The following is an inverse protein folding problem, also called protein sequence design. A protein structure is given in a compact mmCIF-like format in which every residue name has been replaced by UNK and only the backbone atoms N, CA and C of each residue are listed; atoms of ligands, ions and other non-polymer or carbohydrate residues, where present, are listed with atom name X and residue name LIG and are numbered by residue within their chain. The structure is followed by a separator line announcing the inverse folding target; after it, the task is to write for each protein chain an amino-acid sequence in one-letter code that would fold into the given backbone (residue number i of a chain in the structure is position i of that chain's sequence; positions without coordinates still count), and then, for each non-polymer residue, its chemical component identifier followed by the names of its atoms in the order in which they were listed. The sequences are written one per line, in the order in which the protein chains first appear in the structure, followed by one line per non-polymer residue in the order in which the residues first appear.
data_IF_864915074054
#
_entry.id   IF_864915074054
#
_cell.length_a   1.000
_cell.length_b   1.000
_cell.length_c   1.000
_cell.angle_alpha   90.00
_cell.angle_beta   90.00
_cell.angle_gamma   90.00
#
_symmetry.space_group_name_H-M   'P 1'
#
loop_
_entity.id
_entity.type
_entity.pdbx_description
1 polymer ?
#
# COMPACT_ATOMS: atom_id res chain seq x y z
N UNK A 1 -12.91 22.41 5.32
CA UNK A 1 -13.06 21.33 6.55
C UNK A 1 -13.26 19.96 6.25
N UNK A 2 -11.77 19.57 6.68
CA UNK A 2 -11.49 17.85 6.66
C UNK A 2 -12.65 17.16 7.34
N UNK A 3 -13.39 16.77 6.59
CA UNK A 3 -13.91 15.32 8.01
C UNK A 3 -12.94 14.65 8.30
N UNK A 4 -13.43 14.40 9.95
CA UNK A 4 -12.33 13.46 10.75
C UNK A 4 -13.31 12.24 9.94
N UNK A 5 -11.65 11.57 9.92
CA UNK A 5 -11.96 9.98 9.34
C UNK A 5 -12.48 9.27 10.75
N UNK A 6 -13.79 8.24 10.68
CA UNK A 6 -14.38 7.30 11.88
C UNK A 6 -14.28 6.40 11.12
N UNK A 7 -13.71 5.53 12.22
CA UNK A 7 -13.42 4.05 12.12
C UNK A 7 -14.98 3.24 12.23
N UNK A 8 -15.48 2.77 11.20
CA UNK A 8 -16.89 2.18 11.16
C UNK A 8 -17.02 1.11 12.41
N UNK A 9 -17.86 0.24 12.68
CA UNK A 9 -18.24 -0.91 13.46
C UNK A 9 -17.78 -2.26 12.79
N UNK A 10 -17.43 -2.22 11.31
CA UNK A 10 -17.00 -3.33 10.96
C UNK A 10 -15.51 -3.31 10.86
N UNK A 11 -15.18 -1.96 10.14
CA UNK A 11 -13.82 -1.74 10.76
C UNK A 11 -13.29 -2.29 11.92
N UNK A 12 -13.90 -1.57 12.96
CA UNK A 12 -13.42 -1.92 14.06
C UNK A 12 -13.14 -3.34 14.75
N UNK A 13 -14.23 -4.16 14.38
CA UNK A 13 -14.28 -5.90 14.41
C UNK A 13 -13.11 -6.32 13.59
N UNK A 14 -12.66 -5.81 12.56
CA UNK A 14 -11.48 -6.23 12.06
C UNK A 14 -10.46 -6.18 12.15
N UNK A 15 -10.41 -4.86 12.66
CA UNK A 15 -9.12 -4.44 13.50
C UNK A 15 -8.82 -5.36 14.64
N UNK A 16 -9.70 -5.56 15.66
CA UNK A 16 -10.08 -5.93 16.56
C UNK A 16 -9.65 -7.50 16.70
N UNK A 17 -9.79 -8.34 15.39
CA UNK A 17 -9.35 -9.60 14.96
C UNK A 17 -8.10 -9.48 14.55
N UNK A 18 -7.52 -8.43 14.39
CA UNK A 18 -5.49 -8.31 13.89
C UNK A 18 -5.21 -8.20 15.66
N UNK A 19 -6.09 -7.24 16.12
CA UNK A 19 -4.94 -7.16 17.53
C UNK A 19 -4.95 -8.33 18.35
N UNK A 20 -6.16 -9.30 18.26
CA UNK A 20 -6.38 -10.49 18.87
C UNK A 20 -5.31 -11.69 18.64
N UNK A 21 -4.77 -10.93 17.48
CA UNK A 21 -3.15 -11.96 17.03
C UNK A 21 -1.92 -11.77 17.88
N UNK A 22 -1.85 -10.98 18.84
CA UNK A 22 -1.03 -10.44 19.35
C UNK A 22 -1.14 -10.22 20.96
N UNK A 23 -0.08 -10.13 21.65
CA UNK A 23 -0.06 -10.22 22.79
C UNK A 23 -0.52 -8.43 23.68
N UNK A 24 -1.30 -8.73 24.17
CA UNK A 24 -2.48 -7.37 24.95
C UNK A 24 -1.34 -6.11 24.73
N UNK A 25 0.14 -6.38 24.95
CA UNK A 25 1.18 -5.09 24.94
C UNK A 25 1.56 -5.23 24.38
N UNK A 26 1.39 -5.51 22.75
CA UNK A 26 2.01 -5.52 21.47
C UNK A 26 1.20 -4.97 20.26
N UNK A 27 0.07 -4.03 21.24
CA UNK A 27 -0.82 -3.87 20.04
C UNK A 27 -0.26 -2.62 18.72
N UNK A 28 1.29 -2.20 18.94
CA UNK A 28 1.78 -1.86 17.83
C UNK A 28 1.87 -3.15 16.85
N UNK A 29 1.88 -4.42 16.67
CA UNK A 29 1.88 -5.02 15.67
C UNK A 29 0.89 -5.02 14.99
N UNK A 30 -0.19 -5.23 15.70
CA UNK A 30 -1.36 -4.74 14.38
C UNK A 30 -1.40 -3.94 13.29
N UNK A 31 -0.14 -2.55 13.74
CA UNK A 31 -0.48 -1.70 12.62
C UNK A 31 -0.40 -1.63 11.48
N UNK A 32 0.59 -2.54 10.61
CA UNK A 32 0.65 -2.92 8.96
C UNK A 32 -0.93 -3.04 8.71
N UNK A 33 -1.27 -4.76 9.46
CA UNK A 33 -2.48 -5.41 8.61
C UNK A 33 -3.48 -4.53 9.20
N UNK A 34 -4.08 -3.70 10.37
CA UNK A 34 -5.10 -2.31 10.18
C UNK A 34 -4.70 -1.47 9.49
N UNK A 35 -3.75 -0.86 8.68
CA UNK A 35 -3.20 0.06 7.58
C UNK A 35 -3.83 -0.73 6.39
N UNK A 36 -3.77 -1.86 6.17
CA UNK A 36 -4.19 -2.41 4.85
C UNK A 36 -5.86 -2.34 4.66
N UNK A 37 -6.26 -2.96 6.17
CA UNK A 37 -7.57 -3.16 5.95
C UNK A 37 -8.14 -1.68 5.69
N UNK A 38 -7.86 -0.68 6.38
CA UNK A 38 -8.30 0.93 6.11
C UNK A 38 -7.97 1.42 4.68
N UNK A 39 -6.80 1.24 4.27
CA UNK A 39 -6.32 1.40 2.80
C UNK A 39 -7.26 0.92 1.69
N UNK A 40 -7.79 -0.70 2.10
CA UNK A 40 -8.98 -1.50 1.26
C UNK A 40 -10.41 -0.82 1.54
N UNK A 41 -10.12 0.03 2.64
CA UNK A 41 -11.67 0.43 2.62
C UNK A 41 -11.72 1.81 1.73
N UNK A 42 -10.48 3.22 1.77
CA UNK A 42 -9.84 4.04 1.51
C UNK A 42 -9.87 4.53 0.33
N UNK A 43 -10.61 3.83 -0.78
CA UNK A 43 -10.01 3.40 -2.06
C UNK A 43 -8.72 3.16 -2.65
N UNK A 44 -8.09 2.28 -1.66
CA UNK A 44 -6.47 1.90 -2.22
C UNK A 44 -5.48 3.16 -1.34
N UNK A 45 -5.85 3.92 -0.64
CA UNK A 45 -4.65 4.66 0.05
C UNK A 45 -5.41 4.97 1.67
N UNK A 46 -4.02 5.70 2.26
CA UNK A 46 -4.44 5.87 4.14
C UNK A 46 -4.05 7.25 3.30
N UNK A 47 -4.95 7.77 4.67
CA UNK A 47 -4.84 9.36 4.68
C UNK A 47 -4.26 9.52 5.90
N UNK A 48 -3.78 11.37 6.57
CA UNK A 48 -3.23 11.44 7.42
C UNK A 48 -4.45 11.58 8.72
N UNK A 49 -5.51 11.84 8.15
CA UNK A 49 -6.66 11.64 9.49
C UNK A 49 -7.24 10.10 9.98
N UNK A 50 -6.98 8.94 8.52
CA UNK A 50 -6.81 7.86 8.51
C UNK A 50 -5.78 7.37 9.94
N UNK A 51 -4.15 7.93 9.73
CA UNK A 51 -3.37 7.63 10.35
C UNK A 51 -3.86 7.68 12.22
N UNK A 52 -4.64 9.22 11.94
CA UNK A 52 -4.98 9.61 13.39
C UNK A 52 -5.85 8.81 14.03
N UNK A 53 -6.91 8.47 13.19
CA UNK A 53 -7.81 7.71 14.02
C UNK A 53 -7.44 6.40 14.54
N UNK A 54 -6.88 5.61 13.57
CA UNK A 54 -5.91 4.59 13.93
C UNK A 54 -4.93 4.77 15.09
N UNK A 55 -3.92 5.63 15.24
CA UNK A 55 -3.73 5.40 16.27
C UNK A 55 -4.58 6.19 17.77
N UNK A 56 -5.41 6.67 17.46
CA UNK A 56 -6.64 6.47 18.73
C UNK A 56 -7.14 5.46 18.97
N UNK A 57 -7.41 4.77 17.95
CA UNK A 57 -7.85 3.11 17.90
C UNK A 57 -7.05 2.51 19.02
N UNK A 58 -5.59 2.54 18.24
CA UNK A 58 -4.29 1.49 19.15
C UNK A 58 -3.81 1.69 20.36
N UNK A 59 -4.29 2.95 20.51
CA UNK A 59 -3.38 3.93 21.83
C UNK A 59 -2.16 3.81 21.22
N UNK A 60 -1.24 4.01 20.14
CA UNK A 60 -0.08 3.83 19.26
C UNK A 60 0.12 5.49 18.87
N UNK A 61 1.14 5.80 19.00
CA UNK A 61 1.65 7.33 18.86
C UNK A 61 1.35 7.68 16.97
N UNK A 62 0.48 8.88 16.59
CA UNK A 62 0.74 9.05 15.38
C UNK A 62 1.61 8.75 14.11
N UNK A 63 3.26 9.68 14.95
CA UNK A 63 4.68 9.47 14.06
C UNK A 63 4.87 7.95 14.33
N UNK A 64 4.49 6.67 15.01
CA UNK A 64 4.69 5.49 15.01
C UNK A 64 3.73 4.86 13.70
N UNK A 65 3.00 5.14 13.30
CA UNK A 65 2.01 4.85 12.37
C UNK A 65 2.45 5.36 10.97
N UNK A 66 2.54 6.18 11.04
CA UNK A 66 3.02 7.49 10.05
C UNK A 66 4.36 6.68 9.62
N UNK A 67 5.30 6.43 10.27
CA UNK A 67 6.07 5.41 10.33
C UNK A 67 6.84 4.73 9.32
N UNK A 68 5.63 3.58 10.01
CA UNK A 68 5.02 2.41 9.27
C UNK A 68 4.56 2.50 7.73
N UNK A 69 3.78 3.70 7.76
CA UNK A 69 2.78 3.57 6.59
C UNK A 69 3.53 4.31 5.06
N UNK A 70 4.62 5.03 5.85
CA UNK A 70 5.71 5.50 4.68
C UNK A 70 6.59 4.59 4.48
N UNK A 71 7.41 3.45 5.34
CA UNK A 71 7.80 2.62 5.52
C UNK A 71 8.20 1.50 4.15
N UNK A 72 6.81 0.85 4.55
CA UNK A 72 6.46 -0.01 3.62
C UNK A 72 5.87 0.18 2.33
N UNK A 73 6.45 -0.31 1.26
CA UNK A 73 5.97 -0.54 -0.26
C UNK A 73 4.25 -0.65 -0.60
N UNK A 74 3.57 -1.80 0.26
CA UNK A 74 2.46 -1.85 0.01
C UNK A 74 1.75 -1.09 0.09
N UNK A 75 1.45 -0.24 1.14
CA UNK A 75 0.91 1.37 1.76
C UNK A 75 1.36 2.04 1.17
N UNK A 76 -0.05 2.64 0.45
CA UNK A 76 0.16 4.54 -0.10
C UNK A 76 -0.20 5.04 0.63
N UNK A 77 0.48 5.95 0.59
CA UNK A 77 -0.14 7.54 1.74
C UNK A 77 -0.45 8.43 0.71
N UNK A 78 -0.81 8.36 -0.63
CA UNK A 78 -1.17 9.21 -1.74
C UNK A 78 -2.69 8.85 -2.16
N UNK A 79 -3.50 9.23 -3.19
CA UNK A 79 -4.73 8.62 -3.88
C UNK A 79 -3.56 7.67 -5.13
N UNK A 80 -4.43 6.73 -5.22
CA UNK A 80 -3.58 5.95 -6.75
C UNK A 80 -5.10 5.37 -7.59
N UNK A 81 -4.47 5.09 -8.43
CA UNK A 81 -5.58 4.25 -10.01
C UNK A 81 -6.08 2.66 -9.43
N UNK A 82 -7.23 2.96 -9.74
CA UNK A 82 -7.68 1.51 -8.84
C UNK A 82 -6.66 0.38 -9.07
N UNK A 83 -6.13 -0.24 -10.26
CA UNK A 83 -5.52 -1.22 -10.49
C UNK A 83 -4.24 -0.69 -10.20
N UNK A 84 -3.50 -1.10 -9.41
CA UNK A 84 -1.79 -0.82 -8.97
C UNK A 84 -1.14 -1.89 -9.60
N UNK A 85 0.01 -1.52 -10.65
CA UNK A 85 0.98 -2.05 -11.76
C UNK A 85 2.02 -2.36 -10.66
N UNK A 86 2.55 -3.46 -10.06
CA UNK A 86 4.27 -3.59 -9.60
C UNK A 86 5.01 -4.33 -10.67
N UNK A 87 5.82 -3.73 -11.32
CA UNK A 87 7.20 -4.57 -11.59
C UNK A 87 8.37 -4.23 -11.20
N UNK A 88 8.28 -6.17 -10.85
CA UNK A 88 9.81 -6.49 -9.88
C UNK A 88 11.10 -5.86 -11.24
N UNK A 89 11.73 -4.77 -10.37
CA UNK A 89 13.18 -4.32 -11.49
C UNK A 89 14.50 -4.96 -10.34
N UNK A 90 14.57 -5.72 -9.28
CA UNK A 90 15.22 -6.19 -8.78
C UNK A 90 16.20 -7.33 -9.55
N UNK A 91 17.56 -7.36 -9.52
CA UNK A 91 18.24 -7.85 -10.36
C UNK A 91 18.24 -8.75 -11.28
N UNK A 92 17.30 -9.90 -10.66
CA UNK A 92 17.27 -10.61 -11.51
C UNK A 92 16.10 -10.56 -12.38
N UNK A 93 14.90 -10.17 -12.22
CA UNK A 93 13.79 -9.46 -13.36
C UNK A 93 14.61 -8.10 -14.32
N UNK A 94 15.47 -7.27 -13.74
CA UNK A 94 15.95 -6.67 -14.46
C UNK A 94 17.06 -7.45 -15.65
N UNK A 95 18.15 -8.17 -15.25
CA UNK A 95 19.02 -9.48 -16.38
C UNK A 95 17.98 -10.12 -17.20
N UNK A 96 16.40 -9.96 -17.04
CA UNK A 96 15.99 -10.67 -17.43
C UNK A 96 14.70 -10.04 -18.69
N UNK A 97 14.68 -8.48 -18.42
CA UNK A 97 14.18 -7.40 -19.15
C UNK A 97 12.93 -6.80 -19.04
N UNK A 98 12.86 -7.01 -17.19
CA UNK A 98 11.78 -6.16 -16.79
C UNK A 98 12.10 -4.33 -16.82
N UNK A 99 12.98 -3.71 -17.55
CA UNK A 99 12.85 -2.57 -18.21
C UNK A 99 12.26 -2.49 -19.36
N UNK A 100 12.35 -3.10 -19.99
CA UNK A 100 11.78 -3.55 -21.45
C UNK A 100 9.96 -3.02 -20.98
N UNK A 101 9.97 -4.38 -20.21
CA UNK A 101 8.20 -4.04 -19.43
C UNK A 101 8.03 -2.89 -19.06
N UNK A 102 8.59 -2.31 -18.21
CA UNK A 102 8.51 -1.15 -17.48
C UNK A 102 8.23 0.34 -18.59
N UNK A 103 8.91 -0.22 -19.72
CA UNK A 103 9.08 1.16 -20.75
C UNK A 103 7.31 0.92 -21.91
N UNK A 104 7.52 -0.51 -22.11
CA UNK A 104 6.36 -0.84 -23.01
C UNK A 104 4.91 -0.34 -22.21
N UNK A 105 5.19 -0.39 -20.88
CA UNK A 105 3.72 -0.14 -19.72
C UNK A 105 3.46 1.45 -19.84
N UNK A 106 4.93 2.30 -20.02
CA UNK A 106 4.85 4.01 -19.89
C UNK A 106 4.52 4.33 -21.54
N UNK A 107 4.78 3.58 -22.12
CA UNK A 107 4.44 4.04 -23.19
C UNK A 107 2.68 3.41 -23.58
N UNK A 108 2.23 2.61 -23.22
CA UNK A 108 0.81 2.08 -23.72
C UNK A 108 0.32 2.87 -23.04
N UNK A 109 0.04 2.80 -21.51
CA UNK A 109 -0.35 3.60 -20.28
C UNK A 109 -0.75 5.74 -20.31
N UNK A 110 1.21 5.80 -21.18
CA UNK A 110 1.13 7.38 -21.39
C UNK A 110 1.04 8.12 -20.04
N UNK A 111 1.30 7.09 -19.14
CA UNK A 111 2.53 7.63 -17.77
C UNK A 111 3.88 7.02 -17.38
N UNK A 112 4.29 7.52 -16.65
CA UNK A 112 5.75 7.28 -15.85
C UNK A 112 5.86 6.30 -14.64
N UNK A 113 6.43 5.74 -14.03
CA UNK A 113 6.24 4.98 -12.69
C UNK A 113 6.34 6.24 -11.82
N UNK A 114 5.40 5.62 -10.88
CA UNK A 114 5.03 6.45 -9.70
C UNK A 114 3.70 7.55 -9.90
N UNK A 115 3.12 7.15 -11.24
CA UNK A 115 1.76 8.09 -11.93
C UNK A 115 0.86 7.20 -12.10
N UNK A 116 -0.31 7.84 -11.99
CA UNK A 116 -1.77 7.27 -12.35
C UNK A 116 -1.98 7.43 -13.90
N UNK A 117 -2.84 6.75 -14.37
CA UNK A 117 -3.35 7.36 -15.45
C UNK A 117 -4.82 8.36 -15.22
N UNK A 118 -5.14 9.08 -16.37
CA UNK A 118 -5.87 10.42 -16.15
C UNK A 118 -7.47 10.21 -15.86
N UNK A 119 -7.28 8.81 -16.10
CA UNK A 119 -9.36 8.24 -15.63
C UNK A 119 -8.68 7.44 -14.54
N UNK A 120 -8.44 7.83 -13.81
CA UNK A 120 -7.49 7.01 -12.14
C UNK A 120 -7.75 5.44 -12.13
N UNK A 121 -7.61 4.89 -13.46
CA UNK A 121 -7.77 3.13 -13.97
C UNK A 121 -6.14 2.49 -13.24
N UNK A 122 -5.27 3.03 -13.77
CA UNK A 122 -4.05 2.37 -13.34
C UNK A 122 -3.42 3.51 -12.64
N UNK A 123 -2.58 2.77 -11.63
CA UNK A 123 -0.87 2.88 -11.42
C UNK A 123 -0.17 2.12 -11.65
N UNK A 124 1.00 2.98 -12.04
CA UNK A 124 2.43 2.41 -12.23
C UNK A 124 3.30 2.21 -10.89
N UNK A 125 3.53 1.56 -10.21
CA UNK A 125 3.81 1.87 -8.88
C UNK A 125 5.40 2.18 -9.16
N UNK A 126 5.99 2.09 -8.06
CA UNK A 126 7.52 2.83 -7.81
C UNK A 126 8.07 2.16 -6.74
N UNK A 127 9.38 2.30 -6.33
CA UNK A 127 9.85 1.35 -5.42
C UNK A 127 9.51 -0.40 -4.70
N UNK A 128 9.45 -0.65 -6.00
CA UNK A 128 8.87 -2.61 -5.33
C UNK A 128 9.62 -3.32 -5.05
N UNK A 129 9.92 -3.83 -3.96
CA UNK A 129 10.32 -4.83 -3.62
C UNK A 129 10.42 -6.17 -4.36
N UNK A 130 11.16 -6.72 -4.17
CA UNK A 130 10.94 -7.99 -4.82
C UNK A 130 10.19 -8.77 -4.72
N UNK A 131 9.06 -9.45 -5.86
CA UNK A 131 8.02 -10.35 -5.57
C UNK A 131 8.00 -12.01 -5.67
N UNK A 132 9.26 -12.38 -5.48
CA UNK A 132 9.57 -14.01 -4.69
C UNK A 132 10.09 -14.52 -5.71
N UNK A 133 9.62 -14.52 -6.70
CA UNK A 133 9.28 -15.00 -8.32
C UNK A 133 10.74 -15.49 -8.87
N UNK A 134 11.66 -15.41 -8.66
CA UNK A 134 12.77 -14.96 -9.99
C UNK A 134 12.89 -15.97 -11.02
N UNK A 135 12.67 -17.49 -10.32
CA UNK A 135 12.75 -18.41 -10.91
C UNK A 135 12.00 -18.37 -12.51
N UNK A 136 10.64 -17.59 -12.41
CA UNK A 136 9.95 -17.26 -13.72
C UNK A 136 10.31 -15.64 -13.78
N UNK A 137 10.98 -14.87 -13.36
CA UNK A 137 11.59 -13.68 -14.09
C UNK A 137 11.27 -13.08 -15.53
N UNK A 138 11.10 -12.20 -15.94
CA UNK A 138 10.69 -10.69 -15.37
C UNK A 138 9.37 -11.04 -14.62
N UNK A 139 8.85 -10.54 -13.72
CA UNK A 139 7.43 -10.21 -12.48
C UNK A 139 6.83 -9.09 -12.25
N UNK A 140 5.44 -9.75 -12.35
CA UNK A 140 4.75 -8.09 -12.68
C UNK A 140 3.85 -8.71 -11.27
N UNK A 141 3.13 -7.75 -10.76
CA UNK A 141 1.55 -7.86 -10.07
C UNK A 141 1.10 -6.64 -10.30
N UNK A 142 -0.22 -7.31 -10.07
CA UNK A 142 -1.59 -6.33 -10.59
C UNK A 142 -2.76 -6.71 -9.42
N UNK A 143 -2.41 -5.33 -8.43
CA UNK A 143 -3.32 -5.47 -7.02
C UNK A 143 -2.99 -6.37 -6.33
#
# INVERSE_FOLDING_TARGET
MSQEFKISKELASLIDNVVKKFPSNRKRSAVIESLLILQHDNHGYVTKDIIKALSNYLSVSEIDIYEVATFYTMINVAPVGKNVIAVCNNVSCMLRGSDEILTHIEQKLKIKVGESTSDNKFYLKDEIECLAACNGGPMMQIN
#
